data_IF_919581453723
#
_entry.id   IF_919581453723
#
_cell.length_a   1.000
_cell.length_b   1.000
_cell.length_c   1.000
_cell.angle_alpha   90.00
_cell.angle_beta   90.00
_cell.angle_gamma   90.00
#
_symmetry.space_group_name_H-M   'P 1'
#
loop_
_entity.id
_entity.type
_entity.pdbx_description
1 polymer ?
#
# COMPACT_ATOMS: atom_id res chain seq x y z
N UNK A 1 8.90 -5.03 -2.63
CA UNK A 1 10.22 -5.05 -1.92
C UNK A 1 9.87 -6.75 -1.23
N UNK A 2 8.73 -7.14 -0.79
CA UNK A 2 8.28 -8.55 -0.68
C UNK A 2 8.81 -9.59 -1.33
N UNK A 3 8.68 -9.09 -2.69
CA UNK A 3 8.48 -10.29 -3.81
C UNK A 3 10.06 -10.76 -4.05
N UNK A 4 11.13 -10.44 -3.73
CA UNK A 4 12.32 -10.70 -3.37
C UNK A 4 12.93 -11.62 -3.07
N UNK A 5 12.46 -11.72 -1.66
CA UNK A 5 13.09 -12.98 -0.86
C UNK A 5 13.75 -12.69 -0.19
N UNK A 6 14.27 -10.95 -0.29
CA UNK A 6 15.59 -10.49 1.06
C UNK A 6 14.93 -10.47 2.46
N UNK A 7 15.75 -10.66 3.19
CA UNK A 7 15.40 -10.25 4.47
C UNK A 7 14.95 -8.54 4.44
N UNK A 8 14.20 -7.81 5.20
CA UNK A 8 14.27 -6.63 4.95
C UNK A 8 14.57 -5.80 6.75
N UNK A 9 15.33 -4.84 6.96
CA UNK A 9 15.78 -4.58 7.87
C UNK A 9 15.54 -2.50 7.92
N UNK A 10 14.63 -2.38 8.40
CA UNK A 10 14.16 -0.96 8.99
C UNK A 10 15.63 -0.25 9.76
N UNK A 11 15.87 0.74 9.64
CA UNK A 11 16.46 1.61 10.32
C UNK A 11 15.90 2.94 10.50
N UNK A 12 15.72 3.09 12.10
CA UNK A 12 14.61 3.96 12.44
C UNK A 12 15.45 5.00 13.14
N UNK A 13 15.96 6.40 12.66
CA UNK A 13 16.86 7.41 13.18
C UNK A 13 15.57 8.45 14.48
N UNK A 14 15.86 8.15 15.81
CA UNK A 14 15.17 9.23 16.13
C UNK A 14 15.95 10.73 15.83
N UNK A 15 15.63 11.24 15.44
CA UNK A 15 15.66 13.14 15.25
C UNK A 15 14.98 14.11 15.85
N UNK A 16 15.75 14.83 16.49
CA UNK A 16 15.00 16.38 17.66
C UNK A 16 13.50 16.57 17.20
N UNK A 17 13.43 16.82 15.53
CA UNK A 17 12.09 17.25 15.15
C UNK A 17 11.02 16.01 14.85
N UNK A 18 11.35 14.79 15.48
CA UNK A 18 10.29 13.74 15.24
C UNK A 18 8.86 14.34 15.84
N UNK A 19 8.75 15.02 16.79
CA UNK A 19 7.52 15.65 17.80
C UNK A 19 6.55 16.55 17.18
N UNK A 20 7.58 16.87 16.12
CA UNK A 20 6.49 17.92 15.18
C UNK A 20 6.34 17.76 13.96
N UNK A 21 5.54 15.96 14.09
CA UNK A 21 5.14 15.27 12.93
C UNK A 21 3.56 15.40 13.13
N UNK A 22 3.05 15.55 12.18
CA UNK A 22 1.34 15.23 12.01
C UNK A 22 0.86 13.74 12.49
N UNK A 23 1.98 13.35 12.63
CA UNK A 23 1.50 11.47 13.05
C UNK A 23 1.86 11.40 14.55
N UNK A 24 1.14 10.73 15.11
CA UNK A 24 1.68 10.59 16.82
C UNK A 24 2.95 9.67 16.67
N UNK A 25 4.04 10.08 18.19
CA UNK A 25 4.82 9.00 18.15
C UNK A 25 4.22 7.37 18.32
N UNK A 26 3.21 7.50 18.99
CA UNK A 26 2.91 6.41 19.58
C UNK A 26 1.83 5.43 17.59
N UNK A 27 1.47 6.38 17.12
CA UNK A 27 1.38 5.79 15.98
C UNK A 27 2.66 5.12 14.49
N UNK A 28 3.83 5.87 14.94
CA UNK A 28 4.96 5.40 14.70
C UNK A 28 5.26 4.12 15.19
N UNK A 29 5.80 4.20 16.48
CA UNK A 29 5.89 2.84 17.19
C UNK A 29 5.13 1.94 17.00
N UNK A 30 3.56 1.88 16.60
CA UNK A 30 2.73 1.11 16.10
C UNK A 30 3.03 0.38 14.73
N UNK A 31 3.47 1.18 13.86
CA UNK A 31 3.78 1.01 12.48
C UNK A 31 4.93 0.18 12.48
N UNK A 32 6.03 0.27 13.36
CA UNK A 32 7.08 -0.34 13.73
C UNK A 32 6.90 -1.63 13.81
N UNK A 33 5.97 -1.83 15.11
CA UNK A 33 5.34 -3.26 15.72
C UNK A 33 5.05 -4.07 14.32
N UNK A 34 4.06 -3.55 14.18
CA UNK A 34 3.50 -4.01 12.46
C UNK A 34 4.65 -4.52 11.95
N UNK A 35 5.78 -3.82 11.15
CA UNK A 35 6.68 -4.12 10.27
C UNK A 35 7.48 -5.26 10.74
N UNK A 36 7.07 -5.64 12.30
CA UNK A 36 8.40 -6.28 12.45
C UNK A 36 7.12 -7.62 12.92
N UNK A 37 6.47 -7.98 13.76
CA UNK A 37 5.61 -8.86 13.71
C UNK A 37 4.73 -9.71 12.63
N UNK A 38 4.33 -8.32 12.17
CA UNK A 38 3.33 -9.03 11.12
C UNK A 38 4.20 -9.30 9.53
N UNK A 39 5.17 -8.06 8.97
CA UNK A 39 5.92 -8.20 7.82
C UNK A 39 7.02 -8.89 7.96
N UNK A 40 7.39 -9.25 9.46
CA UNK A 40 9.20 -10.24 9.67
C UNK A 40 9.89 -9.46 9.12
N UNK A 41 10.10 -8.12 9.46
CA UNK A 41 11.07 -7.39 9.26
C UNK A 41 11.81 -7.23 10.57
N UNK A 42 13.15 -6.98 10.17
CA UNK A 42 13.92 -7.11 11.16
C UNK A 42 14.06 -5.15 11.31
N UNK A 43 13.78 -4.60 12.90
CA UNK A 43 14.20 -2.95 12.90
C UNK A 43 15.01 -2.88 13.85
N UNK A 44 16.19 -1.63 13.66
CA UNK A 44 17.27 -1.50 14.98
C UNK A 44 17.01 0.34 14.32
N UNK A 45 16.65 0.51 15.70
CA UNK A 45 16.46 2.20 16.30
C UNK A 45 18.08 2.69 16.89
N UNK A 46 18.14 3.96 16.05
CA UNK A 46 19.47 4.94 16.72
C UNK A 46 18.79 6.06 17.28
N UNK A 47 19.77 6.46 18.35
CA UNK A 47 18.95 7.79 19.16
C UNK A 47 20.05 8.98 18.36
N UNK A 48 20.57 8.65 17.27
CA UNK A 48 21.35 9.76 16.36
C UNK A 48 22.11 9.15 15.30
N UNK A 49 22.33 9.90 14.24
CA UNK A 49 22.70 9.16 12.75
C UNK A 49 24.30 8.64 13.11
N UNK A 50 24.69 9.27 14.09
CA UNK A 50 26.54 8.84 14.03
C UNK A 50 26.01 7.18 14.27
N UNK A 51 25.39 7.04 15.41
CA UNK A 51 25.05 5.03 15.68
C UNK A 51 25.05 4.59 14.39
N UNK A 52 23.61 5.21 13.70
CA UNK A 52 23.43 4.94 12.75
C UNK A 52 24.25 4.18 11.28
N UNK A 53 25.32 5.64 11.47
CA UNK A 53 26.31 5.44 10.50
C UNK A 53 27.64 4.15 10.97
N UNK A 54 27.31 4.15 12.13
CA UNK A 54 28.67 3.34 13.03
C UNK A 54 28.25 1.72 12.62
N UNK A 55 26.77 1.68 12.77
CA UNK A 55 26.52 0.22 12.56
C UNK A 55 26.54 0.16 11.17
N UNK A 56 25.79 1.05 10.14
CA UNK A 56 26.01 0.19 8.81
C UNK A 56 27.60 0.43 7.91
N UNK A 57 28.81 0.90 8.70
CA UNK A 57 30.23 0.26 8.30
C UNK A 57 30.53 -0.74 9.11
N UNK A 58 29.90 -1.06 10.19
CA UNK A 58 30.32 -1.94 10.97
C UNK A 58 29.32 -3.63 9.86
N UNK A 59 28.05 -3.23 9.96
CA UNK A 59 27.70 -4.27 8.66
C UNK A 59 28.10 -4.59 7.61
N UNK A 60 28.18 -3.29 6.82
CA UNK A 60 29.01 -3.42 5.65
C UNK A 60 30.47 -4.51 5.91
N UNK A 61 31.40 -3.93 6.89
CA UNK A 61 32.80 -4.89 6.89
C UNK A 61 32.35 -6.43 7.56
N UNK A 62 31.07 -6.45 8.43
CA UNK A 62 31.04 -8.05 8.26
C UNK A 62 30.16 -8.72 7.16
N UNK A 63 29.91 -8.29 5.91
CA UNK A 63 29.49 -8.57 4.75
C UNK A 63 30.73 -8.88 4.05
N UNK A 64 31.90 -7.60 4.35
CA UNK A 64 32.96 -8.12 3.54
C UNK A 64 33.89 -8.83 3.86
N UNK A 65 33.62 -9.26 5.31
CA UNK A 65 34.44 -10.60 5.94
C UNK A 65 33.88 -12.17 5.49
N UNK A 66 32.88 -11.74 5.07
CA UNK A 66 31.40 -13.19 4.77
C UNK A 66 32.09 -13.74 3.56
N UNK A 67 31.57 -12.73 2.37
CA UNK A 67 31.29 -12.65 1.18
C UNK A 67 32.70 -13.32 0.78
N UNK A 68 33.81 -12.88 1.32
CA UNK A 68 35.12 -13.08 0.48
C UNK A 68 35.56 -14.84 0.86
N UNK A 69 34.32 -15.28 1.28
CA UNK A 69 34.91 -16.68 1.84
C UNK A 69 33.23 -17.20 1.47
N UNK A 70 32.45 -17.31 1.83
CA UNK A 70 31.02 -17.57 1.30
C UNK A 70 29.62 -17.47 1.02
N UNK A 71 29.83 -16.42 -0.22
CA UNK A 71 28.96 -16.12 -1.05
C UNK A 71 27.97 -16.70 -2.75
N UNK A 72 26.88 -16.75 -2.19
CA UNK A 72 26.47 -18.10 -3.63
C UNK A 72 25.87 -16.90 -4.38
N UNK A 73 25.91 -16.80 -5.53
CA UNK A 73 25.08 -15.84 -6.25
C UNK A 73 24.16 -16.37 -7.34
N UNK A 74 23.26 -16.23 -6.96
CA UNK A 74 22.10 -17.00 -7.81
C UNK A 74 21.62 -16.22 -9.28
N UNK A 75 21.51 -16.75 -10.41
CA UNK A 75 20.67 -16.17 -12.03
C UNK A 75 19.46 -17.03 -11.65
N UNK A 76 18.88 -15.89 -12.87
CA UNK A 76 17.37 -16.64 -13.36
C UNK A 76 16.92 -17.02 -12.60
N UNK A 77 16.48 -16.01 -11.80
CA UNK A 77 15.44 -16.60 -10.40
C UNK A 77 15.15 -17.71 -9.72
N UNK A 78 16.16 -18.48 -10.03
CA UNK A 78 16.78 -19.79 -9.06
C UNK A 78 16.73 -19.53 -7.81
N UNK A 79 15.72 -19.15 -7.11
CA UNK A 79 16.18 -19.05 -5.26
C UNK A 79 17.00 -20.18 -4.99
N UNK A 80 17.20 -19.91 -3.51
CA UNK A 80 17.59 -21.19 -2.57
C UNK A 80 16.02 -21.70 -2.11
N UNK A 81 15.89 -22.76 -2.53
CA UNK A 81 15.03 -23.41 -1.77
C UNK A 81 14.44 -23.30 -0.09
N UNK A 82 15.71 -23.63 0.15
CA UNK A 82 15.49 -23.23 1.59
C UNK A 82 16.85 -21.49 1.77
N UNK A 83 17.03 -20.72 2.31
CA UNK A 83 17.91 -20.33 2.53
C UNK A 83 18.71 -20.58 3.65
N UNK A 84 19.68 -21.60 3.52
CA UNK A 84 20.53 -21.57 4.75
C UNK A 84 21.00 -20.49 5.59
N UNK A 85 20.39 -20.19 7.02
CA UNK A 85 20.98 -18.52 7.32
C UNK A 85 22.10 -18.56 7.53
N UNK A 86 22.81 -19.92 7.54
CA UNK A 86 24.41 -19.32 8.29
C UNK A 86 24.87 -18.98 6.61
N UNK A 87 24.70 -19.27 5.44
CA UNK A 87 25.58 -18.40 4.14
C UNK A 87 25.22 -17.18 3.23
N UNK A 88 25.93 -16.79 3.00
CA UNK A 88 25.60 -15.63 2.50
C UNK A 88 24.75 -16.03 1.06
N UNK A 89 23.86 -15.30 0.25
CA UNK A 89 23.68 -15.39 -1.13
C UNK A 89 23.28 -14.06 -1.61
N UNK A 90 23.05 -13.93 -3.26
CA UNK A 90 22.69 -12.72 -4.01
C UNK A 90 22.22 -13.28 -4.90
N UNK A 91 21.73 -11.87 -5.56
CA UNK A 91 21.83 -11.69 -7.26
C UNK A 91 22.30 -10.77 -8.24
N UNK A 92 22.37 -11.33 -9.24
CA UNK A 92 23.40 -10.11 -9.95
C UNK A 92 21.97 -8.74 -9.88
N UNK A 93 22.96 -7.56 -10.05
CA UNK A 93 22.44 -6.30 -10.10
C UNK A 93 21.07 -5.70 -10.85
N UNK A 94 21.12 -6.14 -11.81
CA UNK A 94 20.70 -6.40 -13.10
C UNK A 94 19.09 -6.53 -12.91
N UNK A 95 19.25 -8.29 -12.06
CA UNK A 95 18.22 -8.93 -11.93
C UNK A 95 17.48 -8.17 -10.79
N UNK A 96 18.33 -7.82 -9.84
CA UNK A 96 17.49 -7.10 -8.96
C UNK A 96 16.69 -5.31 -9.27
N UNK A 97 17.55 -4.76 -10.33
CA UNK A 97 17.29 -3.50 -10.31
C UNK A 97 15.92 -3.75 -11.26
N UNK A 98 15.53 -4.67 -11.76
CA UNK A 98 14.67 -4.80 -12.76
C UNK A 98 13.37 -5.48 -11.70
N UNK A 99 13.61 -6.14 -10.86
CA UNK A 99 12.36 -6.72 -10.25
C UNK A 99 12.09 -5.80 -9.03
N UNK A 100 13.38 -4.84 -8.99
CA UNK A 100 13.01 -3.98 -7.63
C UNK A 100 12.19 -2.43 -8.08
N UNK A 101 11.92 -2.48 -9.64
CA UNK A 101 11.07 -1.69 -10.01
C UNK A 101 9.84 -1.01 -9.31
N UNK A 102 9.68 0.35 -8.88
CA UNK A 102 8.65 0.56 -8.08
C UNK A 102 7.04 -0.14 -8.47
N UNK A 103 5.74 0.29 -7.18
CA UNK A 103 4.51 -0.16 -7.45
C UNK A 103 3.90 -0.72 -8.71
N UNK A 104 3.94 -2.04 -9.47
CA UNK A 104 3.57 -2.00 -10.31
C UNK A 104 2.34 -1.36 -10.86
N UNK A 105 2.10 -0.39 -11.71
CA UNK A 105 1.47 0.14 -12.38
C UNK A 105 -0.26 -0.22 -12.37
N UNK A 106 -0.62 -0.08 -11.56
CA UNK A 106 -2.24 -0.86 -11.66
C UNK A 106 -3.28 -0.13 -12.51
N UNK A 107 -3.53 -1.49 -12.93
CA UNK A 107 -4.94 -1.43 -13.77
C UNK A 107 -5.79 -0.33 -13.54
N UNK A 108 -6.39 0.04 -14.60
CA UNK A 108 -7.86 1.03 -14.22
C UNK A 108 -8.76 0.72 -12.88
N UNK A 109 -9.29 -0.39 -13.12
CA UNK A 109 -10.10 -1.09 -12.07
C UNK A 109 -9.17 -1.10 -10.75
N UNK A 110 -8.09 -1.25 -10.68
CA UNK A 110 -7.25 -1.22 -9.19
C UNK A 110 -7.40 0.01 -8.66
N UNK A 111 -6.95 0.85 -9.45
CA UNK A 111 -6.86 2.40 -9.25
C UNK A 111 -8.42 2.64 -9.04
N UNK A 112 -9.04 2.24 -9.41
CA UNK A 112 -10.77 2.52 -9.33
C UNK A 112 -11.38 2.34 -7.84
N UNK A 113 -10.98 0.42 -7.37
CA UNK A 113 -10.66 -0.19 -6.32
C UNK A 113 -10.00 0.55 -4.89
N UNK A 114 -8.96 1.51 -5.42
CA UNK A 114 -8.28 2.46 -4.26
C UNK A 114 -8.99 3.48 -4.18
N UNK A 115 -9.57 4.30 -5.11
CA UNK A 115 -10.71 5.43 -5.08
C UNK A 115 -12.17 5.14 -4.03
N UNK A 116 -12.99 3.58 -4.36
CA UNK A 116 -13.66 3.86 -3.65
C UNK A 116 -13.08 3.40 -2.33
N UNK A 117 -12.16 2.88 -1.85
CA UNK A 117 -11.69 3.10 -0.46
C UNK A 117 -11.38 4.12 -0.04
N UNK A 118 -11.32 5.20 -0.54
CA UNK A 118 -11.36 6.48 0.00
C UNK A 118 -12.36 7.37 0.77
N UNK A 119 -13.91 6.57 0.52
CA UNK A 119 -14.93 6.49 0.89
C UNK A 119 -14.82 6.00 2.40
N UNK A 120 -15.13 6.71 3.34
CA UNK A 120 -14.94 6.75 4.67
C UNK A 120 -16.02 4.75 5.22
N UNK A 121 -16.87 4.89 4.70
CA UNK A 121 -17.87 3.63 4.95
C UNK A 121 -17.55 2.06 3.69
N UNK A 122 -16.31 2.96 2.98
CA UNK A 122 -16.05 1.57 1.99
C UNK A 122 -15.11 0.62 2.49
N UNK A 123 -15.03 -0.31 2.76
CA UNK A 123 -14.68 -1.29 2.81
C UNK A 123 -14.43 -2.46 2.07
N UNK A 124 -12.82 -3.18 1.67
CA UNK A 124 -12.31 -3.80 1.18
C UNK A 124 -13.66 -5.06 0.49
N UNK A 125 -14.23 -5.83 1.07
CA UNK A 125 -15.07 -6.84 0.24
C UNK A 125 -16.31 -5.47 -0.03
N UNK A 126 -16.84 -4.49 0.27
CA UNK A 126 -17.46 -4.23 -0.31
C UNK A 126 -16.72 -3.37 -1.81
N UNK A 127 -16.16 -2.59 -1.96
CA UNK A 127 -15.11 -2.31 -3.25
C UNK A 127 -14.99 -3.33 -4.10
N UNK A 128 -14.80 -4.49 -3.77
CA UNK A 128 -14.87 -5.50 -4.69
C UNK A 128 -16.41 -6.06 -5.42
N UNK A 129 -16.99 -6.13 -4.53
CA UNK A 129 -18.53 -5.74 -5.17
C UNK A 129 -18.91 -5.31 -6.00
N UNK A 130 -18.59 -3.78 -5.83
CA UNK A 130 -18.90 -2.61 -6.52
C UNK A 130 -17.77 -2.80 -8.11
N UNK A 131 -16.61 -3.45 -7.88
CA UNK A 131 -15.97 -3.97 -8.65
C UNK A 131 -16.11 -4.63 -9.61
N UNK A 132 -16.96 -5.73 -8.85
CA UNK A 132 -17.45 -6.93 -9.71
C UNK A 132 -18.62 -6.39 -11.04
N UNK A 133 -19.38 -5.67 -10.55
CA UNK A 133 -20.67 -5.47 -11.43
C UNK A 133 -20.15 -4.40 -12.41
N UNK A 134 -19.21 -3.18 -11.81
CA UNK A 134 -19.05 -1.68 -12.02
C UNK A 134 -17.29 -1.66 -12.36
N UNK A 135 -16.74 -2.27 -13.09
CA UNK A 135 -14.95 -2.75 -12.95
C UNK A 135 -14.08 -1.18 -13.44
N UNK A 136 -14.85 -0.28 -13.82
CA UNK A 136 -14.30 0.97 -14.22
C UNK A 136 -15.19 2.56 -13.96
N UNK A 137 -14.78 3.72 -13.78
CA UNK A 137 -16.13 4.33 -12.81
C UNK A 137 -16.64 4.95 -14.26
N UNK A 138 -16.86 4.42 -15.50
CA UNK A 138 -17.58 4.64 -16.62
C UNK A 138 -18.21 4.10 -16.39
N UNK A 139 -18.24 2.47 -16.60
CA UNK A 139 -19.37 1.64 -16.53
C UNK A 139 -20.47 2.29 -15.17
N UNK A 140 -19.98 2.56 -14.04
CA UNK A 140 -21.06 2.53 -13.24
C UNK A 140 -21.38 4.11 -13.29
N UNK A 141 -21.06 5.25 -13.65
CA UNK A 141 -21.91 6.49 -14.07
C UNK A 141 -22.35 5.80 -15.13
N UNK A 142 -22.39 5.58 -16.64
CA UNK A 142 -23.00 4.88 -17.46
C UNK A 142 -24.44 4.44 -16.94
N UNK A 143 -24.45 3.41 -16.08
CA UNK A 143 -25.37 2.50 -15.55
C UNK A 143 -26.42 3.49 -14.33
N UNK A 144 -25.44 4.52 -14.37
CA UNK A 144 -26.39 5.66 -13.11
C UNK A 144 -27.35 6.69 -14.55
N UNK A 145 -26.86 6.74 -15.97
CA UNK A 145 -27.25 7.99 -16.39
C UNK A 145 -28.40 6.74 -16.83
N UNK A 146 -28.30 5.71 -17.88
CA UNK A 146 -29.31 4.29 -17.89
C UNK A 146 -30.55 4.84 -17.11
N UNK A 147 -30.63 5.10 -15.78
CA UNK A 147 -31.59 4.92 -14.45
C UNK A 147 -32.25 6.30 -14.31
N UNK A 148 -31.96 7.40 -15.23
CA UNK A 148 -32.65 8.74 -15.09
C UNK A 148 -34.11 9.01 -15.49
N UNK A 149 -34.62 8.34 -15.62
CA UNK A 149 -35.99 8.15 -15.40
C UNK A 149 -37.43 8.03 -14.75
N UNK A 150 -37.04 8.33 -13.63
CA UNK A 150 -38.14 8.48 -12.57
C UNK A 150 -37.11 8.65 -11.27
N UNK A 151 -37.06 8.78 -9.23
CA UNK A 151 -36.86 8.39 -8.59
C UNK A 151 -35.32 7.72 -8.31
N UNK A 152 -34.18 8.42 -9.13
CA UNK A 152 -32.86 7.70 -8.64
C UNK A 152 -32.44 7.13 -7.10
N UNK A 153 -33.08 7.51 -6.09
CA UNK A 153 -33.30 6.69 -4.64
C UNK A 153 -33.99 5.00 -4.51
N UNK A 154 -34.52 4.79 -5.51
CA UNK A 154 -35.04 3.56 -5.40
C UNK A 154 -34.54 2.41 -6.77
N UNK A 155 -33.99 2.20 -7.87
CA UNK A 155 -33.74 1.30 -8.44
C UNK A 155 -32.73 1.18 -8.94
N UNK A 156 -31.71 0.71 -8.07
CA UNK A 156 -30.30 0.02 -8.32
C UNK A 156 -31.19 -1.22 -7.53
N UNK A 157 -31.62 -2.83 -8.82
CA UNK A 157 -31.65 -3.92 -7.72
C UNK A 157 -30.98 -4.27 -7.17
N UNK A 158 -31.77 -4.73 -5.67
CA UNK A 158 -30.80 -4.98 -4.69
C UNK A 158 -30.30 -6.16 -4.86
N UNK A 159 -29.29 -6.94 -4.97
CA UNK A 159 -28.28 -7.75 -4.53
C UNK A 159 -28.41 -7.94 -3.77
N UNK A 160 -28.76 -8.24 -2.74
CA UNK A 160 -28.82 -7.57 -0.96
C UNK A 160 -27.62 -7.19 -0.41
N UNK A 161 -27.91 -6.13 0.09
CA UNK A 161 -26.78 -5.53 1.00
C UNK A 161 -26.31 -4.41 0.55
N UNK A 162 -27.09 -3.29 -0.36
CA UNK A 162 -25.89 -1.71 -0.64
C UNK A 162 -27.12 -0.90 -1.18
N UNK A 163 -28.15 -1.48 -0.99
CA UNK A 163 -29.49 -0.05 -1.27
C UNK A 163 -29.04 1.33 -0.48
N UNK A 164 -28.90 1.53 0.55
CA UNK A 164 -28.86 2.57 1.40
C UNK A 164 -27.37 3.13 1.26
N UNK A 165 -26.37 2.19 1.14
CA UNK A 165 -25.10 2.78 0.85
C UNK A 165 -24.34 3.69 0.01
N UNK A 166 -25.13 3.16 -1.44
CA UNK A 166 -24.66 3.84 -2.66
C UNK A 166 -25.74 5.45 -2.72
N UNK A 167 -26.65 5.50 -2.24
CA UNK A 167 -27.39 7.12 -1.75
C UNK A 167 -26.57 7.54 -1.19
N UNK A 168 -25.62 7.51 0.06
CA UNK A 168 -25.09 8.23 1.13
C UNK A 168 -23.70 8.70 0.27
N UNK A 169 -23.28 7.58 -0.04
CA UNK A 169 -21.94 7.63 -1.93
C UNK A 169 -21.88 8.50 -2.41
N UNK A 170 -23.22 8.53 -3.28
CA UNK A 170 -23.50 9.45 -4.33
C UNK A 170 -23.76 10.65 -3.74
N UNK A 171 -24.33 11.13 -2.51
CA UNK A 171 -24.75 12.10 -1.98
C UNK A 171 -23.19 12.95 -1.64
N UNK A 172 -22.49 12.24 -0.96
CA UNK A 172 -20.78 12.69 -0.77
C UNK A 172 -20.33 12.79 -1.94
N UNK A 173 -20.57 12.26 -2.97
CA UNK A 173 -19.70 13.10 -4.19
C UNK A 173 -20.20 13.85 -4.70
N UNK A 174 -21.65 13.68 -4.96
CA UNK A 174 -22.11 15.10 -5.26
C UNK A 174 -22.31 16.58 -5.03
N UNK A 175 -22.37 16.48 -2.92
CA UNK A 175 -21.92 17.57 -2.78
C UNK A 175 -20.53 18.04 -2.74
N UNK A 176 -19.41 16.97 -3.08
CA UNK A 176 -18.24 17.36 -3.23
C UNK A 176 -17.69 18.07 -4.70
N UNK A 177 -19.01 17.35 -5.58
CA UNK A 177 -17.89 17.44 -6.78
C UNK A 177 -18.56 18.41 -7.92
N UNK A 178 -20.22 18.40 -7.54
CA UNK A 178 -21.31 19.43 -8.18
C UNK A 178 -22.10 19.78 -7.08
N UNK A 179 -21.53 20.95 -6.04
CA UNK A 179 -22.40 22.06 -5.58
C UNK A 179 -23.64 22.92 -6.30
N UNK A 180 -24.74 23.01 -5.95
CA UNK A 180 -25.90 23.28 -6.29
C UNK A 180 -25.75 24.67 -6.36
N UNK A 181 -26.07 25.41 -7.85
CA UNK A 181 -26.10 26.67 -7.92
C UNK A 181 -27.05 27.20 -6.94
N UNK A 182 -26.42 28.38 -6.48
CA UNK A 182 -26.49 29.28 -4.72
C UNK A 182 -28.32 30.26 -5.68
N UNK A 183 -28.40 29.93 -6.78
CA UNK A 183 -29.11 30.52 -7.37
C UNK A 183 -30.67 30.37 -6.95
N UNK A 184 -30.98 29.16 -6.76
CA UNK A 184 -32.15 28.39 -6.17
C UNK A 184 -32.87 28.33 -4.57
N UNK A 185 -32.08 29.42 -4.08
CA UNK A 185 -33.07 29.58 -2.59
C UNK A 185 -33.13 30.85 -2.57
N UNK A 186 -34.18 30.90 -3.16
CA UNK A 186 -35.51 32.37 -3.14
C UNK A 186 -37.43 31.66 -2.80
#
# INVERSE_FOLDING_TARGET
>A
MQKLGFKRIYLFEECSGMRNFHISYETLLQSLINAQLIDGCEAVNFSNGSQCVEYLAALSRTFWSKTVFDLAVYCGGCKPRSPNLDRLWGIPWDEFASKSKKSPVLSLREEFGRHLLQIHTMTGPKAANILSAYPTPISLIKAFADNQDGDCRKRLQPKQSLSWFIEEAVASIDEQYWPEDPSRRI
#
